data_IF_606497093579
#
_entry.id   IF_606497093579
#
_cell.length_a   1.000
_cell.length_b   1.000
_cell.length_c   1.000
_cell.angle_alpha   90.00
_cell.angle_beta   90.00
_cell.angle_gamma   90.00
#
_symmetry.space_group_name_H-M   'P 1'
#
loop_
_entity.id
_entity.type
_entity.pdbx_description
1 polymer ?
#
# COMPACT_ATOMS: atom_id res chain seq x y z
N UNK A 1 14.84 27.69 14.73
CA UNK A 1 15.41 27.48 13.15
C UNK A 1 16.34 25.98 13.68
N UNK A 2 15.20 25.05 13.55
CA UNK A 2 15.63 23.78 13.23
C UNK A 2 15.99 23.51 11.75
N UNK A 3 16.80 23.13 11.47
CA UNK A 3 17.52 22.76 9.72
C UNK A 3 16.43 21.67 9.57
N UNK A 4 15.84 21.56 8.72
CA UNK A 4 15.21 20.44 8.41
C UNK A 4 16.09 19.52 7.25
N UNK A 5 16.68 18.62 8.26
CA UNK A 5 17.75 18.29 7.38
C UNK A 5 17.09 16.83 6.43
N UNK A 6 16.85 17.48 5.06
CA UNK A 6 16.09 16.65 3.95
C UNK A 6 17.05 15.81 3.19
N UNK A 7 16.74 14.92 3.21
CA UNK A 7 18.14 13.86 3.04
C UNK A 7 18.21 13.83 1.37
N UNK A 8 19.23 13.45 0.44
CA UNK A 8 19.15 13.97 -1.04
C UNK A 8 19.03 12.48 -0.94
N UNK A 9 18.25 11.69 -2.14
CA UNK A 9 18.35 10.61 -2.63
C UNK A 9 17.68 10.74 -4.39
N UNK A 10 18.55 9.77 -4.87
CA UNK A 10 18.09 9.50 -6.57
C UNK A 10 16.74 9.10 -6.54
N UNK A 11 15.91 9.52 -7.53
CA UNK A 11 14.52 8.41 -8.16
C UNK A 11 14.92 6.77 -7.79
N UNK A 12 16.13 5.94 -7.99
CA UNK A 12 15.90 4.78 -7.79
C UNK A 12 15.78 4.16 -6.93
N UNK A 13 16.95 5.52 -5.35
CA UNK A 13 16.81 4.64 -3.99
C UNK A 13 15.14 5.30 -3.27
N UNK A 14 15.01 6.18 -3.85
CA UNK A 14 13.61 6.66 -3.23
C UNK A 14 12.31 5.36 -3.66
N UNK A 15 12.59 5.10 -5.05
CA UNK A 15 11.78 3.71 -5.19
C UNK A 15 11.94 2.35 -4.44
N UNK A 16 13.27 2.61 -4.38
CA UNK A 16 13.59 0.90 -3.38
C UNK A 16 12.67 0.92 -1.95
N UNK A 17 13.15 2.47 -1.47
CA UNK A 17 12.91 2.15 -0.38
C UNK A 17 11.46 2.58 0.19
N UNK A 18 10.81 3.00 -0.59
CA UNK A 18 8.79 2.79 -0.77
C UNK A 18 8.56 1.62 -1.14
N UNK A 19 9.52 0.72 -2.13
CA UNK A 19 8.91 -0.17 -2.27
C UNK A 19 9.07 -1.39 -1.17
N UNK A 20 10.43 -1.34 -0.44
CA UNK A 20 10.54 -1.88 0.96
C UNK A 20 9.84 -1.76 1.99
N UNK A 21 9.43 -0.80 1.93
CA UNK A 21 7.64 -0.41 3.09
C UNK A 21 7.07 -0.81 2.69
N UNK A 22 6.49 -0.89 1.37
CA UNK A 22 5.14 -1.23 1.01
C UNK A 22 5.22 -3.27 1.82
N UNK A 23 6.07 -3.52 1.15
CA UNK A 23 6.69 -4.80 1.44
C UNK A 23 6.88 -5.38 2.81
N UNK A 24 7.21 -4.08 3.83
CA UNK A 24 7.59 -5.06 5.16
C UNK A 24 6.36 -5.07 5.70
N UNK A 25 6.26 -5.96 6.61
CA UNK A 25 5.66 -6.74 7.84
C UNK A 25 5.23 -6.14 9.19
N UNK A 26 6.58 -5.61 9.54
CA UNK A 26 6.60 -4.71 10.83
C UNK A 26 5.56 -4.34 11.50
N UNK A 27 5.03 -2.89 11.21
CA UNK A 27 3.39 -2.42 11.21
C UNK A 27 2.15 -3.33 11.00
N UNK A 28 2.59 -3.93 10.12
CA UNK A 28 1.08 -5.17 9.95
C UNK A 28 0.97 -6.41 11.08
N UNK A 29 2.36 -7.07 11.95
CA UNK A 29 2.34 -7.49 13.04
C UNK A 29 1.69 -7.18 14.20
N UNK A 30 2.49 -5.70 14.36
CA UNK A 30 1.72 -4.73 15.74
C UNK A 30 0.32 -4.48 15.15
N UNK A 31 -0.07 -4.44 14.26
CA UNK A 31 -1.33 -4.15 13.98
C UNK A 31 -2.17 -5.43 14.37
N UNK A 32 -2.39 -6.26 13.80
CA UNK A 32 -2.63 -7.92 13.64
C UNK A 32 -2.32 -8.35 15.75
N UNK A 33 -1.67 -7.72 16.74
CA UNK A 33 -1.38 -8.33 17.80
C UNK A 33 -2.65 -7.40 19.04
N UNK A 34 -2.90 -6.52 17.77
CA UNK A 34 -4.33 -5.74 18.71
C UNK A 34 -5.66 -5.94 18.27
N UNK A 35 -5.25 -7.58 17.61
CA UNK A 35 -7.05 -7.53 16.99
C UNK A 35 -7.48 -8.53 17.95
N UNK A 36 -8.70 -7.89 18.69
CA UNK A 36 -9.50 -8.50 20.12
C UNK A 36 -9.25 -10.43 19.50
N UNK A 37 -8.96 -11.09 20.33
CA UNK A 37 -9.05 -12.72 20.36
C UNK A 37 -10.64 -13.28 20.02
N UNK A 38 -11.53 -12.44 20.37
CA UNK A 38 -13.57 -12.46 20.01
C UNK A 38 -13.87 -11.72 19.16
N UNK A 39 -12.90 -11.11 18.14
CA UNK A 39 -13.09 -10.83 16.96
C UNK A 39 -14.14 -11.38 15.81
N UNK A 40 -14.19 -12.45 16.15
CA UNK A 40 -14.39 -13.15 15.18
C UNK A 40 -13.23 -13.80 13.39
N UNK A 41 -12.25 -12.90 13.51
CA UNK A 41 -11.83 -12.58 12.42
C UNK A 41 -10.90 -13.56 11.94
N UNK A 42 -10.74 -13.87 10.64
CA UNK A 42 -9.55 -14.90 9.88
C UNK A 42 -8.31 -14.18 10.33
N UNK A 43 -7.48 -14.15 11.36
CA UNK A 43 -6.47 -13.30 10.96
C UNK A 43 -5.20 -13.28 9.91
N UNK A 44 -5.40 -14.95 9.47
CA UNK A 44 -4.57 -15.10 8.02
C UNK A 44 -5.17 -14.45 7.19
N UNK A 45 -6.47 -14.42 6.83
CA UNK A 45 -7.05 -13.54 5.77
C UNK A 45 -6.79 -12.15 5.79
N UNK A 46 -6.85 -11.86 7.35
CA UNK A 46 -6.93 -10.07 7.31
C UNK A 46 -5.46 -9.95 6.99
N UNK A 47 -4.86 -10.76 7.74
CA UNK A 47 -3.14 -10.23 7.51
C UNK A 47 -2.61 -10.26 6.19
N UNK A 48 -3.08 -11.12 5.20
CA UNK A 48 -2.64 -10.95 3.70
C UNK A 48 -3.62 -9.46 2.99
N UNK A 49 -5.05 -9.69 3.48
CA UNK A 49 -5.71 -8.84 2.63
C UNK A 49 -4.74 -7.26 3.13
N UNK A 50 -4.62 -6.97 4.26
CA UNK A 50 -4.05 -6.05 4.88
C UNK A 50 -2.41 -5.69 4.03
N UNK A 51 -1.35 -6.55 4.03
CA UNK A 51 -1.00 -6.55 3.04
C UNK A 51 -0.86 -6.19 1.45
N UNK A 52 -2.04 -6.35 1.12
CA UNK A 52 -2.14 -6.32 -0.11
C UNK A 52 -2.48 -4.54 -0.26
N UNK A 53 -3.11 -4.21 1.14
CA UNK A 53 -3.90 -3.04 1.05
C UNK A 53 -2.84 -1.71 1.64
N UNK A 54 -2.00 -2.44 2.24
CA UNK A 54 -0.39 -1.65 2.23
C UNK A 54 -0.26 -1.07 0.96
N UNK A 55 0.21 -2.34 -0.14
CA UNK A 55 0.74 -1.84 -0.95
C UNK A 55 0.21 -1.28 -2.35
N UNK A 56 -1.21 -1.53 -2.48
CA UNK A 56 -1.91 -0.39 -2.79
C UNK A 56 -2.01 0.94 -2.52
N UNK A 57 -1.84 1.35 -1.31
CA UNK A 57 -1.81 2.57 -0.62
C UNK A 57 -0.93 3.40 -0.70
N UNK A 58 0.63 2.78 -1.11
CA UNK A 58 1.69 3.54 -0.97
C UNK A 58 1.44 4.19 -2.90
N UNK A 59 1.34 3.07 -3.67
CA UNK A 59 1.18 3.37 -4.57
C UNK A 59 -0.03 4.48 -5.26
N UNK A 60 -0.97 4.81 -4.19
CA UNK A 60 -2.23 5.59 -4.31
C UNK A 60 -1.46 6.96 -3.76
N UNK A 61 -0.76 6.82 -2.39
CA UNK A 61 0.10 8.04 -1.87
C UNK A 61 0.79 8.85 -3.12
N UNK A 62 1.56 7.93 -3.93
CA UNK A 62 2.45 8.29 -4.82
C UNK A 62 1.52 9.04 -6.09
N UNK A 63 0.42 8.90 -6.35
CA UNK A 63 -0.49 9.15 -7.06
C UNK A 63 -0.91 10.65 -6.52
N UNK A 64 -1.58 10.34 -5.20
CA UNK A 64 -2.31 11.59 -4.92
C UNK A 64 -1.14 13.18 -4.04
N UNK A 65 -0.26 12.23 -3.05
CA UNK A 65 0.73 13.22 -2.96
C UNK A 65 1.92 14.05 -3.40
N UNK A 66 1.91 13.66 -5.06
CA UNK A 66 3.06 14.07 -5.49
C UNK A 66 2.06 15.17 -6.78
N UNK A 67 2.56 16.25 -7.00
CA UNK A 67 2.29 17.03 -7.76
C UNK A 67 1.85 16.47 -9.07
N UNK A 68 1.13 16.96 -10.31
CA UNK A 68 1.14 16.30 -11.07
C UNK A 68 2.30 17.01 -12.60
N UNK A 69 2.72 18.14 -11.58
CA UNK A 69 3.39 19.16 -12.44
C UNK A 69 5.19 18.29 -12.27
N UNK A 70 5.15 17.68 -11.44
CA UNK A 70 6.44 16.96 -11.04
C UNK A 70 6.88 16.11 -12.05
N UNK A 71 7.99 16.19 -12.33
CA UNK A 71 8.80 15.59 -13.09
C UNK A 71 9.21 14.28 -12.43
N UNK A 72 9.51 14.47 -11.47
CA UNK A 72 9.87 13.03 -10.57
C UNK A 72 8.91 11.74 -10.55
N UNK A 73 7.60 12.31 -10.28
CA UNK A 73 5.96 11.66 -10.13
C UNK A 73 6.09 10.00 -11.19
N UNK A 74 6.13 10.18 -12.17
CA UNK A 74 5.71 9.44 -13.70
C UNK A 74 7.00 8.09 -13.61
N UNK A 75 8.37 8.72 -13.45
CA UNK A 75 9.67 7.66 -12.88
C UNK A 75 9.35 7.06 -11.52
N UNK A 76 8.77 7.52 -10.98
CA UNK A 76 9.38 7.10 -9.21
C UNK A 76 7.92 6.25 -9.81
N UNK A 77 6.90 6.21 -10.05
CA UNK A 77 5.56 5.76 -9.65
C UNK A 77 6.22 4.45 -10.53
N UNK A 78 6.63 4.48 -11.88
CA UNK A 78 6.64 3.40 -12.19
C UNK A 78 7.90 2.89 -11.86
N UNK A 79 9.00 2.83 -11.61
CA UNK A 79 10.27 2.14 -10.61
C UNK A 79 9.54 1.30 -9.59
N UNK A 80 8.58 2.13 -8.64
CA UNK A 80 7.50 1.57 -7.59
C UNK A 80 6.79 0.34 -8.21
N UNK A 81 5.86 0.59 -9.19
CA UNK A 81 5.47 -0.65 -9.64
C UNK A 81 6.04 -1.89 -10.29
N UNK A 82 7.35 -1.59 -10.72
CA UNK A 82 8.24 -2.33 -11.54
C UNK A 82 8.95 -3.36 -10.55
N UNK A 83 9.27 -2.03 -9.45
CA UNK A 83 9.85 -2.81 -7.94
C UNK A 83 8.62 -4.33 -7.58
N UNK A 84 7.74 -3.74 -7.39
CA UNK A 84 6.47 -4.43 -6.64
C UNK A 84 6.00 -5.46 -7.95
N UNK A 85 6.25 -5.72 -8.83
CA UNK A 85 6.01 -6.75 -10.34
C UNK A 85 6.92 -7.57 -9.59
N UNK A 86 8.27 -7.38 -9.72
CA UNK A 86 9.29 -8.27 -9.18
C UNK A 86 8.89 -8.96 -8.21
N UNK A 87 8.89 -8.32 -7.27
CA UNK A 87 8.84 -9.09 -5.66
C UNK A 87 7.37 -9.69 -5.80
N UNK A 88 6.44 -9.91 -6.86
CA UNK A 88 4.93 -10.33 -6.87
C UNK A 88 5.67 -11.86 -7.50
N UNK A 89 6.22 -11.60 -8.90
CA UNK A 89 6.67 -12.99 -9.18
C UNK A 89 7.51 -13.41 -8.52
N UNK A 90 8.78 -13.29 -7.68
CA UNK A 90 9.39 -13.95 -6.49
C UNK A 90 8.24 -14.68 -5.97
N UNK A 91 7.26 -14.01 -4.92
CA UNK A 91 6.17 -14.79 -4.17
C UNK A 91 5.54 -15.49 -4.89
N UNK A 92 5.26 -15.55 -6.42
CA UNK A 92 3.90 -16.30 -7.06
C UNK A 92 5.22 -17.92 -7.45
N UNK A 93 6.27 -17.73 -7.54
CA UNK A 93 7.12 -18.38 -7.91
C UNK A 93 7.29 -19.42 -6.53
N UNK A 94 8.11 -18.67 -5.42
CA UNK A 94 7.89 -19.47 -3.92
C UNK A 94 6.93 -19.78 -3.82
N UNK A 95 5.82 -19.71 -3.85
CA UNK A 95 4.50 -20.13 -3.54
C UNK A 95 4.23 -22.04 -3.97
N UNK A 96 4.36 -21.64 -5.86
CA UNK A 96 4.23 -22.71 -6.28
C UNK A 96 5.11 -23.97 -6.10
N UNK A 97 6.84 -23.49 -6.10
CA UNK A 97 7.61 -24.70 -5.59
C UNK A 97 7.63 -25.33 -4.06
N UNK A 98 7.04 -24.23 -3.09
CA UNK A 98 7.05 -24.59 -1.49
C UNK A 98 5.52 -25.43 -1.70
N UNK A 99 4.45 -25.09 -2.13
CA UNK A 99 3.38 -25.59 -2.71
C UNK A 99 2.43 -26.18 -3.19
N UNK A 100 3.21 -26.24 -4.64
CA UNK A 100 2.46 -27.03 -5.71
C UNK A 100 1.51 -26.24 -6.12
N UNK A 101 1.29 -25.31 -5.06
CA UNK A 101 -0.07 -24.15 -6.19
C UNK A 101 0.56 -23.21 -7.02
N UNK A 102 -0.03 -22.59 -8.18
CA UNK A 102 0.61 -21.72 -9.08
C UNK A 102 -0.81 -19.99 -8.40
N UNK A 103 0.46 -19.29 -7.99
CA UNK A 103 -0.72 -18.14 -7.48
C UNK A 103 0.26 -16.71 -7.98
N UNK A 104 -0.93 -15.97 -8.65
CA UNK A 104 -0.20 -15.07 -9.60
C UNK A 104 -0.88 -13.53 -8.79
N UNK A 105 0.82 -13.51 -7.67
CA UNK A 105 0.46 -12.69 -6.99
C UNK A 105 0.02 -10.77 -7.34
N UNK A 106 0.47 -10.83 -8.58
CA UNK A 106 0.60 -9.23 -9.56
C UNK A 106 -0.74 -9.12 -9.93
N UNK A 107 -1.54 -10.47 -10.37
CA UNK A 107 -2.78 -10.75 -10.73
C UNK A 107 -3.58 -10.40 -9.88
N UNK A 108 -3.48 -10.41 -8.77
CA UNK A 108 -4.69 -10.52 -7.10
C UNK A 108 -4.47 -9.20 -6.96
N UNK A 109 -3.24 -8.45 -6.91
CA UNK A 109 -2.98 -7.27 -6.44
C UNK A 109 -3.83 -5.81 -7.41
N UNK A 110 -4.24 -6.10 -8.98
CA UNK A 110 -4.94 -5.66 -9.85
C UNK A 110 -5.92 -5.84 -9.59
N UNK A 111 -6.81 -7.24 -9.07
CA UNK A 111 -8.04 -7.28 -8.44
C UNK A 111 -8.56 -5.99 -7.45
N UNK A 112 -7.78 -6.56 -6.59
CA UNK A 112 -7.87 -6.05 -5.61
C UNK A 112 -7.68 -4.30 -5.89
N UNK A 113 -7.15 -3.50 -6.87
CA UNK A 113 -6.92 -2.27 -7.07
C UNK A 113 -8.63 -2.27 -7.22
N UNK A 114 -9.06 -2.76 -8.60
CA UNK A 114 -10.03 -2.40 -9.40
C UNK A 114 -11.57 -2.75 -8.25
N UNK A 115 -11.05 -3.55 -7.44
CA UNK A 115 -12.24 -3.74 -6.09
C UNK A 115 -12.27 -2.57 -5.47
N UNK A 116 -11.43 -1.82 -4.94
CA UNK A 116 -11.27 -0.24 -4.17
C UNK A 116 -11.36 0.69 -4.85
N UNK A 117 -10.96 0.50 -6.55
CA UNK A 117 -11.57 1.82 -7.11
C UNK A 117 -13.03 1.86 -7.89
N UNK A 118 -13.50 0.45 -7.71
CA UNK A 118 -15.13 0.19 -8.03
C UNK A 118 -15.99 1.81 -6.57
N UNK A 119 -15.61 0.69 -5.36
CA UNK A 119 -16.13 1.06 -4.38
C UNK A 119 -15.78 2.80 -4.58
N UNK A 120 -14.65 3.55 -4.65
CA UNK A 120 -14.54 4.63 -4.67
C UNK A 120 -15.55 5.42 -5.54
N UNK A 121 -15.62 4.78 -7.07
CA UNK A 121 -16.75 5.18 -7.76
C UNK A 121 -17.86 5.31 -7.91
N UNK A 122 -18.07 4.32 -7.04
CA UNK A 122 -19.51 3.61 -6.85
C UNK A 122 -20.44 5.04 -5.32
N UNK A 123 -19.30 5.81 -4.89
CA UNK A 123 -19.83 6.39 -3.48
C UNK A 123 -18.63 7.96 -3.84
N UNK A 124 -19.49 8.70 -4.70
CA UNK A 124 -18.99 9.93 -5.17
C UNK A 124 -18.93 10.78 -4.10
N UNK A 125 -19.88 11.11 -3.19
CA UNK A 125 -20.29 11.75 -2.46
C UNK A 125 -19.80 11.95 -1.37
N UNK A 126 -19.18 10.42 -0.91
CA UNK A 126 -18.11 10.17 0.46
C UNK A 126 -16.61 10.06 -0.57
N UNK A 127 -16.52 11.01 -1.41
CA UNK A 127 -15.02 10.71 -2.48
C UNK A 127 -13.82 12.25 -2.10
N UNK A 128 -14.55 12.45 -0.74
CA UNK A 128 -13.31 13.50 -0.05
C UNK A 128 -12.60 12.94 1.00
N UNK A 129 -12.73 11.76 1.50
CA UNK A 129 -12.20 10.77 2.17
C UNK A 129 -12.19 9.70 2.34
N UNK A 130 -11.14 9.17 0.89
CA UNK A 130 -11.14 7.68 0.71
C UNK A 130 -11.01 6.29 2.12
N UNK A 131 -10.78 7.22 3.23
CA UNK A 131 -10.17 6.25 4.46
C UNK A 131 -11.91 5.76 4.76
N UNK A 132 -12.80 6.49 4.32
CA UNK A 132 -14.40 5.90 4.77
C UNK A 132 -14.79 4.96 3.97
N UNK A 133 -14.22 4.65 2.46
CA UNK A 133 -14.85 3.85 1.65
C UNK A 133 -13.84 2.73 1.81
N UNK A 134 -12.68 2.68 2.12
CA UNK A 134 -11.54 1.61 2.30
C UNK A 134 -11.72 0.60 3.01
N UNK A 135 -12.18 1.37 3.96
CA UNK A 135 -12.41 0.14 5.33
C UNK A 135 -13.43 -1.12 4.98
N UNK A 136 -14.86 -0.29 4.36
CA UNK A 136 -15.94 -1.52 4.45
C UNK A 136 -15.82 -1.93 3.38
N UNK A 137 -14.92 -2.08 1.90
CA UNK A 137 -14.55 -2.20 0.96
C UNK A 137 -13.30 -3.47 1.50
N UNK A 138 -12.40 -3.23 2.29
CA UNK A 138 -11.28 -3.90 2.90
C UNK A 138 -11.81 -5.65 3.76
N UNK A 139 -13.21 -5.14 4.11
CA UNK A 139 -13.67 -5.47 5.10
C UNK A 139 -14.98 -6.72 4.55
N UNK A 140 -15.39 -6.10 3.33
CA UNK A 140 -15.58 -7.35 2.26
C UNK A 140 -14.89 -7.80 1.80
N UNK A 141 -14.12 -7.94 1.09
CA UNK A 141 -12.85 -8.41 0.70
C UNK A 141 -12.19 -9.37 1.76
N UNK A 142 -12.02 -9.30 2.83
CA UNK A 142 -11.72 -10.27 4.12
C UNK A 142 -13.26 -11.18 4.07
N UNK A 143 -14.49 -11.07 3.73
CA UNK A 143 -15.66 -11.70 3.91
C UNK A 143 -16.12 -11.22 5.54
N UNK A 144 -16.37 -10.37 5.58
CA UNK A 144 -16.11 -9.89 6.92
C UNK A 144 -17.00 -8.31 7.09
N UNK A 145 -18.09 -8.28 6.31
CA UNK A 145 -18.35 -7.24 6.07
C UNK A 145 -18.81 -5.87 6.84
N UNK A 146 -19.34 -6.57 7.42
CA UNK A 146 -20.02 -5.57 8.66
C UNK A 146 -19.61 -5.95 10.37
N UNK A 147 -18.19 -6.42 10.12
CA UNK A 147 -17.34 -6.18 11.15
C UNK A 147 -16.98 -5.07 11.73
N UNK A 148 -16.77 -4.27 12.47
CA UNK A 148 -16.20 -3.12 12.92
C UNK A 148 -15.32 -3.26 13.48
N UNK A 149 -14.46 -4.30 13.60
CA UNK A 149 -13.02 -4.11 13.76
C UNK A 149 -12.28 -4.35 12.39
N UNK A 150 -12.73 -5.59 11.44
CA UNK A 150 -12.03 -5.60 9.89
C UNK A 150 -12.50 -4.17 9.76
N UNK A 151 -13.14 -3.45 9.50
CA UNK A 151 -13.52 -2.51 8.76
C UNK A 151 -12.33 -1.15 9.25
N UNK A 152 -12.34 -1.04 10.59
CA UNK A 152 -11.16 -0.04 11.79
C UNK A 152 -9.87 -0.32 11.32
N UNK A 153 -9.37 -1.72 11.47
CA UNK A 153 -8.04 -2.18 10.74
C UNK A 153 -7.48 -2.09 8.93
N UNK A 154 -8.77 -1.75 8.00
CA UNK A 154 -8.50 -1.28 7.03
C UNK A 154 -8.34 0.32 7.01
N UNK A 155 -9.00 0.65 7.36
CA UNK A 155 -8.86 2.18 7.29
C UNK A 155 -7.86 2.76 7.90
N UNK A 156 -7.34 1.90 9.11
CA UNK A 156 -6.12 2.06 10.28
C UNK A 156 -4.70 1.97 9.46
N UNK A 157 -4.63 0.85 8.51
CA UNK A 157 -3.69 0.40 7.77
C UNK A 157 -3.57 1.30 6.34
N UNK A 158 -4.80 1.68 5.99
CA UNK A 158 -4.81 2.46 4.80
C UNK A 158 -4.19 3.75 5.17
N UNK A 159 -5.30 4.59 6.13
CA UNK A 159 -4.37 5.95 6.96
C UNK A 159 -3.21 6.21 6.93
N UNK A 160 -2.32 4.96 8.12
CA UNK A 160 -1.25 5.14 8.10
C UNK A 160 -0.03 4.80 7.19
N UNK A 161 -0.72 4.36 6.62
CA UNK A 161 0.13 4.05 5.05
C UNK A 161 0.19 5.61 4.16
N UNK A 162 -0.54 6.34 3.77
CA UNK A 162 -0.75 7.20 3.63
C UNK A 162 0.05 8.22 4.44
N UNK A 163 -0.22 8.49 5.82
CA UNK A 163 0.57 9.61 6.69
C UNK A 163 2.21 9.05 6.46
N UNK A 164 2.67 7.99 6.86
CA UNK A 164 4.00 7.55 6.28
C UNK A 164 4.62 8.20 5.34
N UNK A 165 3.98 7.59 4.13
CA UNK A 165 4.60 8.22 2.75
C UNK A 165 4.53 9.49 2.39
N UNK A 166 3.31 9.99 2.87
CA UNK A 166 3.87 11.97 2.94
C UNK A 166 4.57 12.30 3.65
N UNK A 167 4.88 12.00 5.08
CA UNK A 167 6.41 12.00 5.85
C UNK A 167 7.46 12.06 4.98
N UNK A 168 7.91 10.51 4.47
CA UNK A 168 8.56 10.29 4.30
C UNK A 168 9.21 11.18 2.61
N UNK A 169 7.87 11.59 1.52
CA UNK A 169 8.36 12.51 0.24
C UNK A 169 8.44 14.01 0.93
N UNK A 170 8.06 14.37 1.90
CA UNK A 170 8.35 15.79 2.65
C UNK A 170 9.64 15.69 2.78
N UNK A 171 10.17 14.60 3.88
CA UNK A 171 11.62 14.73 4.27
C UNK A 171 12.91 14.42 3.12
N UNK A 172 12.02 14.13 2.15
CA UNK A 172 13.48 13.88 1.08
C UNK A 172 13.44 14.43 -0.17
N UNK A 173 14.49 14.71 -0.57
CA UNK A 173 14.90 15.59 -1.76
C UNK A 173 15.46 14.65 -3.26
N UNK A 174 14.84 14.56 -3.95
CA UNK A 174 15.12 13.89 -5.18
C UNK A 174 15.74 14.51 -6.00
N UNK A 175 16.73 14.40 -5.98
CA UNK A 175 17.93 14.65 -6.59
C UNK A 175 17.69 14.47 -8.73
N UNK A 176 17.38 15.57 -9.49
CA UNK A 176 17.90 15.10 -11.03
C UNK A 176 19.31 14.09 -10.55
N UNK A 177 19.06 13.34 -11.85
CA UNK A 177 20.17 12.48 -12.34
C UNK A 177 21.04 13.69 -13.53
N UNK A 178 21.58 13.78 -13.26
CA UNK A 178 23.03 14.35 -14.03
C UNK A 178 23.44 13.32 -15.02
N UNK A 179 22.81 12.89 -15.84
CA UNK A 179 23.42 12.28 -16.98
C UNK A 179 24.73 13.29 -17.75
N UNK A 180 25.29 12.51 -17.31
CA UNK A 180 26.99 12.92 -17.82
C UNK A 180 26.84 12.48 -19.80
#
# INVERSE_FOLDING_TARGET
MEQEHNISMNIEKTAQALSAFAIDRTDLKELLAAIPADSGLNKTTIEYELQLLKILSVGWALSFFMPAADKNKGPLTQIFWENIREISGNISSLTQTTTGKSVDYFSILKERLDTYLHAIQNNPETSQNPAVIIGPAFASTCGSENNAVAILFGTKMFTLTLGAVKEYLNSVTIDDIKLN
#
